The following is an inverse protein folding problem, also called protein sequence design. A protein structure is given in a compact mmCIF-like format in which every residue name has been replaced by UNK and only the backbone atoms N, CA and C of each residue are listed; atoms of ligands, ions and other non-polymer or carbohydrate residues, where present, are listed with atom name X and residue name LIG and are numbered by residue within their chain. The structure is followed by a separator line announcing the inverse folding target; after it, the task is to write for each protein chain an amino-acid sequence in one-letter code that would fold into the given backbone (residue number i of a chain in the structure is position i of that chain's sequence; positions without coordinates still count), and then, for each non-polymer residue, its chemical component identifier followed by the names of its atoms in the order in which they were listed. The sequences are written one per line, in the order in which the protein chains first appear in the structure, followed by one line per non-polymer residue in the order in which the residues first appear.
data_IF_575435792536
#
_entry.id   IF_575435792536
#
_cell.length_a   1.000
_cell.length_b   1.000
_cell.length_c   1.000
_cell.angle_alpha   90.00
_cell.angle_beta   90.00
_cell.angle_gamma   90.00
#
_symmetry.space_group_name_H-M   'P 1'
#
loop_
_entity.id
_entity.type
_entity.pdbx_description
1 polymer ?
#
# COMPACT_ATOMS: atom_id res chain seq x y z
N UNK A 1 -11.65 -29.37 25.77
CA UNK A 1 -11.32 -29.94 24.46
C UNK A 1 -10.33 -28.67 23.81
N UNK A 2 -11.09 -27.63 23.89
CA UNK A 2 -10.31 -26.10 22.85
C UNK A 2 -8.86 -26.29 23.98
N UNK A 3 -8.96 -26.06 25.14
CA UNK A 3 -7.90 -25.81 25.92
C UNK A 3 -6.83 -26.79 25.77
N UNK A 4 -7.26 -28.00 25.43
CA UNK A 4 -6.30 -28.82 25.34
C UNK A 4 -5.73 -29.28 24.33
N UNK A 5 -6.48 -28.85 23.50
CA UNK A 5 -5.63 -28.75 21.68
C UNK A 5 -4.97 -27.87 22.06
N UNK A 6 -5.09 -26.58 22.16
CA UNK A 6 -3.95 -24.93 22.35
C UNK A 6 -2.82 -25.78 23.02
N UNK A 7 -2.47 -26.91 24.34
CA UNK A 7 -1.42 -27.05 24.80
C UNK A 7 -0.89 -28.20 23.58
N UNK A 8 -1.74 -28.53 22.60
CA UNK A 8 -0.60 -29.28 21.99
C UNK A 8 -0.02 -28.18 20.69
N UNK A 9 -0.60 -27.60 20.02
CA UNK A 9 -0.23 -25.88 19.51
C UNK A 9 1.28 -25.54 20.02
N UNK A 10 1.31 -25.02 21.52
CA UNK A 10 1.95 -24.78 22.22
C UNK A 10 3.45 -25.38 22.34
N UNK A 11 3.21 -26.63 22.34
CA UNK A 11 4.29 -27.44 22.20
C UNK A 11 4.90 -28.20 20.92
N UNK A 12 4.06 -27.55 20.31
CA UNK A 12 4.73 -27.50 18.81
C UNK A 12 5.10 -26.14 18.28
N UNK A 13 5.35 -25.12 19.04
CA UNK A 13 5.65 -23.52 18.47
C UNK A 13 4.87 -22.79 17.93
N UNK A 14 3.61 -23.06 17.40
CA UNK A 14 2.82 -22.27 17.13
C UNK A 14 1.95 -21.46 17.53
N UNK A 15 2.08 -20.05 16.86
CA UNK A 15 1.37 -18.67 17.47
C UNK A 15 0.12 -18.90 17.32
N UNK A 16 -1.05 -18.87 17.94
CA UNK A 16 -2.23 -18.44 17.21
C UNK A 16 -3.15 -17.52 17.96
N UNK A 17 -4.32 -16.58 17.44
CA UNK A 17 -5.16 -15.40 18.37
C UNK A 17 -6.40 -15.85 18.52
N UNK A 18 -7.09 -14.95 18.87
CA UNK A 18 -8.62 -14.90 18.60
C UNK A 18 -9.16 -13.72 17.98
N UNK A 19 -10.09 -13.78 17.11
CA UNK A 19 -11.42 -12.60 16.87
C UNK A 19 -11.59 -12.08 18.29
N UNK A 20 -12.37 -11.15 18.40
CA UNK A 20 -13.32 -10.96 19.80
C UNK A 20 -13.90 -9.64 19.65
N UNK A 21 -15.62 -9.73 19.33
CA UNK A 21 -16.13 -8.59 18.95
C UNK A 21 -16.89 -8.08 21.18
N UNK A 22 -17.61 -6.84 20.65
CA UNK A 22 -18.16 -6.69 21.89
C UNK A 22 -19.21 -7.72 22.40
N UNK A 23 -19.99 -8.13 21.41
CA UNK A 23 -20.80 -9.72 21.59
C UNK A 23 -19.92 -10.68 22.19
N UNK A 24 -19.22 -11.18 22.03
CA UNK A 24 -18.04 -12.29 22.66
C UNK A 24 -18.14 -11.81 23.92
N UNK A 25 -17.60 -10.50 23.94
CA UNK A 25 -17.00 -10.20 25.10
C UNK A 25 -18.52 -10.42 26.66
N UNK A 26 -18.97 -9.75 26.00
CA UNK A 26 -20.46 -9.68 27.23
C UNK A 26 -21.22 -11.06 27.21
N UNK A 27 -21.30 -11.95 26.34
CA UNK A 27 -21.70 -12.95 26.09
C UNK A 27 -20.48 -14.32 26.99
N UNK A 28 -19.02 -14.59 26.78
CA UNK A 28 -18.35 -15.25 26.60
C UNK A 28 -17.22 -15.07 27.73
N UNK A 29 -17.55 -14.83 28.19
CA UNK A 29 -16.67 -13.13 29.21
C UNK A 29 -15.57 -14.85 29.84
N UNK A 30 -16.43 -15.58 30.95
CA UNK A 30 -15.46 -16.76 31.72
C UNK A 30 -14.89 -17.63 30.87
N UNK A 31 -15.13 -17.43 29.58
CA UNK A 31 -14.42 -18.90 28.69
C UNK A 31 -13.55 -18.23 27.90
N UNK A 32 -13.28 -17.05 27.51
CA UNK A 32 -12.52 -15.84 26.58
C UNK A 32 -11.04 -15.61 27.69
N UNK A 33 -11.33 -15.56 29.31
CA UNK A 33 -10.37 -14.92 29.76
C UNK A 33 -9.13 -15.76 29.86
N UNK A 34 -9.72 -17.34 29.77
CA UNK A 34 -8.10 -17.74 29.67
C UNK A 34 -7.77 -18.02 28.78
N UNK A 35 -8.64 -18.18 27.61
CA UNK A 35 -7.96 -18.39 26.48
C UNK A 35 -7.51 -17.28 25.63
N UNK A 36 -7.54 -15.82 25.91
CA UNK A 36 -7.05 -14.69 25.81
C UNK A 36 -5.65 -14.75 26.36
N UNK A 37 -5.79 -15.26 27.89
CA UNK A 37 -4.28 -15.11 28.44
C UNK A 37 -3.41 -16.12 27.77
N UNK A 38 -3.42 -16.86 26.97
CA UNK A 38 -2.62 -17.76 26.36
C UNK A 38 -2.43 -17.64 24.95
N UNK A 39 -2.92 -16.50 24.43
CA UNK A 39 -2.96 -16.35 23.31
C UNK A 39 -2.03 -15.30 22.87
N UNK A 40 -1.36 -15.31 21.64
CA UNK A 40 -0.21 -14.75 20.87
C UNK A 40 -1.02 -13.78 20.55
N UNK A 41 -1.95 -13.45 20.08
CA UNK A 41 -2.72 -12.32 19.11
C UNK A 41 -3.94 -12.14 19.51
N UNK A 42 -4.65 -11.40 20.07
CA UNK A 42 -5.88 -10.58 19.54
C UNK A 42 -6.10 -9.52 19.13
N UNK A 43 -6.99 -9.99 18.07
CA UNK A 43 -7.47 -8.91 17.03
C UNK A 43 -9.63 -8.60 17.55
N UNK A 44 -9.13 -6.96 17.52
CA UNK A 44 -11.15 -6.90 18.29
C UNK A 44 -11.53 -6.05 17.01
N UNK A 45 -12.84 -6.15 16.98
CA UNK A 45 -13.51 -5.58 16.13
C UNK A 45 -13.97 -4.26 16.96
N UNK A 46 -12.96 -2.86 16.43
CA UNK A 46 -12.98 -1.73 17.19
C UNK A 46 -13.57 -0.18 17.14
N UNK A 47 -14.48 -0.65 16.04
CA UNK A 47 -15.50 -0.05 15.52
C UNK A 47 -16.34 -0.30 16.39
N UNK A 48 -17.16 -1.20 17.53
CA UNK A 48 -18.16 -1.32 18.60
C UNK A 48 -17.52 -1.40 20.07
N UNK A 49 -16.29 -0.62 20.12
CA UNK A 49 -16.10 -0.38 21.57
C UNK A 49 -15.48 1.19 21.74
N UNK A 50 -15.65 2.17 22.49
CA UNK A 50 -15.27 3.41 23.06
C UNK A 50 -13.56 3.18 23.42
N UNK A 51 -13.01 4.34 23.43
CA UNK A 51 -12.01 4.38 24.14
C UNK A 51 -11.82 4.18 25.27
N UNK A 52 -12.39 4.05 26.35
CA UNK A 52 -12.32 3.53 28.12
C UNK A 52 -12.28 2.11 28.00
N UNK A 53 -13.62 1.54 26.82
CA UNK A 53 -13.82 0.32 26.88
C UNK A 53 -12.23 -0.45 26.36
N UNK A 54 -11.53 -0.04 26.04
CA UNK A 54 -10.40 -0.40 24.85
C UNK A 54 -9.86 -0.09 25.74
N UNK A 55 -8.79 0.73 26.56
CA UNK A 55 -7.92 0.84 27.53
C UNK A 55 -7.74 0.01 28.81
N UNK A 56 -9.36 -0.43 29.03
CA UNK A 56 -10.01 -1.32 29.91
C UNK A 56 -9.18 -3.15 29.87
N UNK A 57 -9.93 -3.05 28.80
CA UNK A 57 -9.70 -4.47 27.81
C UNK A 57 -8.09 -4.82 27.87
N UNK A 58 -7.35 -3.47 27.50
CA UNK A 58 -5.79 -3.30 27.08
C UNK A 58 -5.43 -3.82 28.68
N UNK A 59 -5.66 -3.30 29.90
CA UNK A 59 -5.12 -3.50 30.67
C UNK A 59 -5.44 -4.95 31.45
N UNK A 60 -6.76 -4.76 31.33
CA UNK A 60 -7.32 -6.71 31.86
C UNK A 60 -6.21 -7.87 31.21
N UNK A 61 -6.02 -7.48 30.01
CA UNK A 61 -5.40 -8.69 29.21
C UNK A 61 -4.04 -8.71 29.47
N UNK A 62 -3.44 -7.44 29.82
CA UNK A 62 -2.25 -7.28 30.00
C UNK A 62 -1.30 -7.49 30.84
N UNK A 63 -1.89 -6.83 31.95
CA UNK A 63 -1.71 -7.06 33.74
C UNK A 63 -1.86 -8.53 34.23
N UNK A 64 -2.48 -9.65 33.75
CA UNK A 64 -2.47 -10.82 33.86
C UNK A 64 -1.57 -11.72 33.25
N UNK A 65 -0.96 -11.49 32.76
CA UNK A 65 0.43 -11.97 31.70
C UNK A 65 1.56 -12.39 32.76
N UNK A 66 2.15 -13.40 32.64
CA UNK A 66 3.41 -13.86 33.15
C UNK A 66 4.54 -13.86 32.43
N UNK A 67 5.49 -13.48 32.48
CA UNK A 67 6.99 -13.09 31.87
C UNK A 67 7.11 -14.58 30.67
N UNK A 68 6.35 -16.22 31.23
CA UNK A 68 6.53 -17.08 30.66
C UNK A 68 5.83 -17.33 29.23
N UNK A 69 4.44 -16.27 29.27
CA UNK A 69 3.42 -16.33 28.05
C UNK A 69 3.84 -15.36 27.15
N UNK A 70 5.04 -14.60 27.09
CA UNK A 70 5.74 -13.56 25.89
C UNK A 70 4.84 -12.71 26.14
N UNK A 71 5.24 -11.69 24.88
CA UNK A 71 4.32 -10.59 24.78
C UNK A 71 2.75 -10.65 23.60
N UNK A 72 1.88 -10.70 24.35
CA UNK A 72 0.29 -10.19 23.91
C UNK A 72 0.51 -9.19 22.38
N UNK A 73 0.15 -9.68 21.62
CA UNK A 73 0.11 -8.30 20.19
C UNK A 73 -1.39 -8.26 19.75
N UNK A 74 -1.81 -7.12 19.72
CA UNK A 74 -3.24 -6.77 19.93
C UNK A 74 -3.25 -6.07 18.46
N UNK A 75 -4.18 -6.58 17.54
CA UNK A 75 -4.63 -5.93 16.26
C UNK A 75 -5.90 -5.33 16.18
N UNK A 76 -6.31 -3.90 15.88
CA UNK A 76 -7.30 -3.31 16.27
C UNK A 76 -7.87 -3.27 14.00
N UNK A 77 -8.91 -4.10 13.82
CA UNK A 77 -9.50 -4.02 12.98
C UNK A 77 -10.67 -3.11 12.30
N UNK A 78 -10.70 -3.19 11.28
CA UNK A 78 -12.03 -2.18 10.33
C UNK A 78 -11.78 -1.03 10.24
N UNK A 79 -10.83 -0.27 10.77
CA UNK A 79 -10.58 0.87 11.02
C UNK A 79 -11.14 1.87 9.82
N UNK A 80 -12.10 2.47 9.92
CA UNK A 80 -12.62 3.36 8.37
C UNK A 80 -11.46 5.17 8.44
N UNK A 81 -11.11 5.68 9.57
CA UNK A 81 -10.90 6.55 9.79
C UNK A 81 -8.89 6.75 10.77
N UNK A 82 -8.43 8.05 10.56
CA UNK A 82 -7.31 8.37 10.96
C UNK A 82 -7.30 7.75 12.31
N UNK A 83 -8.25 8.79 13.55
CA UNK A 83 -8.60 9.09 14.20
C UNK A 83 -9.38 7.60 15.06
N UNK A 84 -9.94 6.90 14.32
CA UNK A 84 -9.45 5.89 15.16
C UNK A 84 -8.58 4.88 15.21
N UNK A 85 -7.53 4.94 13.87
CA UNK A 85 -5.64 4.58 13.95
C UNK A 85 -5.12 5.21 15.13
N UNK A 86 -5.47 6.29 15.20
CA UNK A 86 -4.37 6.92 16.39
C UNK A 86 -5.10 7.15 17.89
N UNK A 87 -6.44 6.35 18.33
CA UNK A 87 -6.80 6.08 18.94
C UNK A 87 -6.12 4.67 19.93
N UNK A 88 -6.32 3.56 18.64
CA UNK A 88 -5.56 2.11 18.67
C UNK A 88 -4.20 2.60 18.98
N UNK A 89 -3.90 3.52 18.35
CA UNK A 89 -1.85 3.55 17.80
C UNK A 89 -1.51 3.76 19.40
N UNK A 90 -2.48 4.76 20.17
CA UNK A 90 -1.91 5.60 21.47
C UNK A 90 -2.31 4.59 22.75
N UNK A 91 -3.49 3.55 22.38
CA UNK A 91 -3.38 2.65 23.47
C UNK A 91 -2.33 1.34 23.52
N UNK A 92 -1.86 1.36 22.04
CA UNK A 92 -0.41 0.28 22.21
C UNK A 92 -1.00 -0.96 21.70
N UNK A 93 -1.46 -1.01 20.26
CA UNK A 93 -2.16 -1.80 19.44
C UNK A 93 -0.65 -1.97 18.53
N UNK A 94 -0.28 -3.11 18.16
CA UNK A 94 0.72 -3.33 18.03
C UNK A 94 0.38 -3.53 16.00
N UNK A 95 -0.49 -4.15 15.30
CA UNK A 95 -0.89 -4.40 14.42
C UNK A 95 -2.45 -3.06 13.55
N UNK A 96 -2.70 -3.06 12.44
CA UNK A 96 -3.70 -1.82 12.44
C UNK A 96 -4.09 -2.66 11.08
N UNK A 97 -5.59 -2.79 10.57
CA UNK A 97 -6.30 -3.42 9.26
C UNK A 97 -7.42 -1.93 9.15
N UNK A 98 -8.18 -1.72 8.15
CA UNK A 98 -8.85 -1.14 7.55
C UNK A 98 -8.28 -0.21 6.65
N UNK A 99 -9.69 1.36 6.78
CA UNK A 99 -9.74 2.17 4.64
C UNK A 99 -8.81 3.05 5.71
N UNK A 100 -8.47 3.11 6.88
CA UNK A 100 -8.03 4.63 7.29
C UNK A 100 -6.65 5.38 6.80
N UNK A 101 -6.22 4.98 5.94
CA UNK A 101 -4.89 5.22 5.01
C UNK A 101 -5.61 6.06 3.85
N UNK A 102 -6.53 5.62 3.43
CA UNK A 102 -7.61 5.92 2.59
C UNK A 102 -8.72 6.95 2.88
N UNK A 103 -8.47 7.24 3.78
CA UNK A 103 -10.21 8.61 4.43
C UNK A 103 -9.84 9.38 4.11
N UNK A 104 -10.45 10.15 3.75
CA UNK A 104 -10.68 11.46 3.50
C UNK A 104 -10.55 12.03 4.61
N UNK A 105 -11.21 12.00 5.62
CA UNK A 105 -11.59 12.86 6.69
C UNK A 105 -10.44 13.97 7.39
N UNK A 106 -10.04 14.90 7.57
CA UNK A 106 -9.04 15.85 7.91
C UNK A 106 -7.65 15.58 7.36
N UNK A 107 -8.03 15.05 5.68
CA UNK A 107 -6.47 14.30 4.45
C UNK A 107 -5.69 15.72 4.38
N UNK A 108 -5.41 15.95 4.26
CA UNK A 108 -4.40 17.47 3.81
C UNK A 108 -2.79 16.43 2.67
N UNK A 109 -3.16 17.07 1.33
CA UNK A 109 -1.75 16.48 0.62
C UNK A 109 -0.62 16.64 1.04
N UNK A 110 0.32 15.16 1.04
CA UNK A 110 1.57 15.54 1.40
C UNK A 110 2.78 16.53 0.83
N UNK A 111 3.39 17.10 1.70
CA UNK A 111 4.27 18.06 0.80
C UNK A 111 5.91 17.31 0.74
N UNK A 112 5.61 17.76 -0.62
CA UNK A 112 6.89 17.04 -1.28
C UNK A 112 8.39 18.14 -1.88
N UNK A 113 9.19 17.93 -2.12
CA UNK A 113 10.33 19.04 -2.20
C UNK A 113 10.47 18.98 -4.02
N UNK A 114 9.39 17.76 -4.12
CA UNK A 114 9.61 17.73 -6.34
C UNK A 114 8.02 18.58 -6.60
N UNK A 115 8.24 19.00 -7.96
CA UNK A 115 7.15 19.71 -8.62
C UNK A 115 6.54 19.01 -9.22
N UNK A 116 5.60 18.38 -8.36
CA UNK A 116 4.56 17.04 -9.24
C UNK A 116 3.94 17.74 -10.42
N UNK A 117 3.55 18.51 -10.48
CA UNK A 117 3.42 19.05 -11.79
C UNK A 117 4.02 19.38 -13.61
N UNK A 118 5.01 19.24 -12.81
CA UNK A 118 6.47 19.28 -13.65
C UNK A 118 6.60 17.88 -14.11
N UNK A 119 6.36 17.12 -12.91
CA UNK A 119 6.16 15.52 -13.13
C UNK A 119 5.82 14.90 -13.80
N UNK A 120 4.51 14.87 -13.71
CA UNK A 120 3.13 15.39 -15.05
C UNK A 120 3.45 15.68 -15.65
N UNK A 121 3.76 17.01 -16.42
CA UNK A 121 4.12 17.26 -17.88
C UNK A 121 5.36 16.54 -18.49
N UNK A 122 6.49 15.81 -17.71
CA UNK A 122 7.17 15.24 -18.21
C UNK A 122 7.19 14.11 -18.59
N UNK A 123 5.80 13.62 -17.93
CA UNK A 123 5.59 11.83 -18.17
C UNK A 123 4.37 12.35 -19.53
N UNK A 124 4.05 12.96 -19.64
CA UNK A 124 2.81 13.69 -20.63
C UNK A 124 4.04 13.58 -22.11
N UNK A 125 4.99 14.09 -22.47
CA UNK A 125 6.07 14.70 -23.10
C UNK A 125 6.63 13.07 -23.14
N UNK A 126 6.98 12.53 -22.27
CA UNK A 126 7.07 10.89 -22.74
C UNK A 126 6.37 10.14 -23.62
N UNK A 127 5.42 10.11 -23.32
CA UNK A 127 3.75 9.26 -23.86
C UNK A 127 3.78 10.10 -25.73
N UNK A 128 4.02 11.80 -25.71
CA UNK A 128 3.87 11.89 -27.02
C UNK A 128 5.47 12.14 -27.89
N UNK A 129 6.22 10.92 -27.51
CA UNK A 129 7.57 10.72 -28.09
C UNK A 129 8.45 11.99 -28.39
N UNK A 130 8.26 13.15 -27.65
CA UNK A 130 9.08 14.30 -27.38
C UNK A 130 10.46 13.89 -27.29
N UNK A 131 11.26 14.73 -28.10
CA UNK A 131 12.91 13.91 -28.05
C UNK A 131 13.40 14.10 -26.68
N UNK A 132 13.92 13.36 -26.00
CA UNK A 132 14.66 13.18 -24.91
C UNK A 132 15.31 14.32 -24.45
N UNK A 133 16.08 14.88 -25.49
CA UNK A 133 16.99 16.16 -25.32
C UNK A 133 15.41 17.06 -24.65
N UNK A 134 14.80 17.85 -25.24
CA UNK A 134 13.67 18.51 -24.50
C UNK A 134 13.43 18.06 -23.03
N UNK A 135 12.91 16.76 -23.05
CA UNK A 135 12.67 16.04 -21.17
C UNK A 135 14.03 16.64 -20.61
N UNK A 136 15.36 16.33 -21.14
CA UNK A 136 16.23 15.92 -20.25
C UNK A 136 16.71 17.91 -19.74
N UNK A 137 16.39 18.58 -20.76
CA UNK A 137 16.65 19.87 -20.59
C UNK A 137 15.74 20.35 -19.17
N UNK A 138 14.11 20.38 -19.56
CA UNK A 138 13.62 20.30 -18.48
C UNK A 138 13.89 19.87 -16.56
N UNK A 139 14.06 18.44 -16.70
CA UNK A 139 15.02 17.83 -15.52
C UNK A 139 16.31 18.69 -14.73
N UNK A 140 17.28 19.26 -15.71
CA UNK A 140 18.37 19.66 -15.91
C UNK A 140 18.05 20.92 -14.97
N UNK A 141 16.94 21.89 -15.45
CA UNK A 141 16.09 22.95 -15.10
C UNK A 141 15.66 23.07 -13.44
N UNK A 142 15.60 21.54 -13.07
CA UNK A 142 14.88 21.19 -11.73
C UNK A 142 16.13 20.65 -10.59
N UNK A 143 16.73 21.30 -10.22
CA UNK A 143 18.14 20.34 -9.09
C UNK A 143 17.93 19.69 -8.56
N UNK A 144 16.25 19.70 -7.95
CA UNK A 144 15.91 18.51 -7.01
C UNK A 144 15.91 17.16 -8.03
N UNK A 145 15.05 17.14 -9.15
CA UNK A 145 14.73 16.37 -9.98
C UNK A 145 16.42 15.76 -10.33
N UNK A 146 17.35 16.54 -11.05
CA UNK A 146 18.65 16.11 -11.36
C UNK A 146 19.01 15.42 -10.36
N UNK A 147 19.20 15.94 -8.92
CA UNK A 147 20.00 15.30 -7.55
C UNK A 147 19.30 13.72 -7.78
N UNK A 148 18.09 13.54 -7.64
CA UNK A 148 17.07 12.15 -7.62
C UNK A 148 17.65 11.53 -8.66
N UNK A 149 17.60 11.71 -9.74
CA UNK A 149 17.98 11.01 -11.27
C UNK A 149 18.94 10.74 -10.94
N UNK A 150 19.96 11.65 -10.75
CA UNK A 150 21.49 11.07 -10.90
C UNK A 150 21.81 10.00 -9.63
N UNK A 151 20.81 10.37 -8.55
CA UNK A 151 21.41 9.30 -7.27
C UNK A 151 21.21 8.49 -7.42
N UNK A 152 19.43 8.29 -7.98
CA UNK A 152 18.91 6.61 -8.46
C UNK A 152 19.42 5.89 -9.33
N UNK A 153 20.17 6.24 -10.63
CA UNK A 153 21.21 5.62 -11.53
C UNK A 153 22.40 5.70 -10.67
N UNK A 154 23.52 5.89 -10.38
CA UNK A 154 24.53 5.59 -9.36
C UNK A 154 24.15 5.10 -8.22
N UNK A 155 23.15 4.61 -7.94
CA UNK A 155 22.72 3.62 -6.84
C UNK A 155 23.18 2.33 -6.98
N UNK A 156 23.98 1.40 -6.04
CA UNK A 156 24.22 0.22 -6.15
C UNK A 156 23.28 -0.84 -6.65
N UNK A 157 21.58 -0.74 -6.34
CA UNK A 157 20.92 -1.56 -7.36
C UNK A 157 20.74 -1.60 -8.61
N UNK A 158 21.64 -0.23 -9.30
CA UNK A 158 21.48 -0.17 -11.01
C UNK A 158 22.83 -0.78 -11.29
N UNK A 159 23.93 -0.63 -10.39
CA UNK A 159 25.09 -1.59 -10.52
C UNK A 159 25.71 -1.21 -11.67
N UNK A 160 25.83 -0.23 -12.06
CA UNK A 160 26.38 0.86 -13.29
C UNK A 160 28.38 0.63 -12.50
N UNK A 161 28.82 0.31 -13.69
CA UNK A 161 30.68 0.53 -13.43
C UNK A 161 31.35 1.74 -13.11
N UNK A 162 30.22 2.91 -13.91
CA UNK A 162 30.89 4.01 -13.84
C UNK A 162 29.40 5.25 -13.73
N UNK A 163 29.67 6.21 -12.68
CA UNK A 163 28.89 6.99 -11.92
C UNK A 163 28.47 7.76 -13.67
N UNK A 164 27.14 8.03 -13.78
CA UNK A 164 26.19 9.28 -14.23
C UNK A 164 26.30 10.50 -14.07
N UNK A 165 26.81 11.53 -14.56
CA UNK A 165 27.31 12.78 -14.50
C UNK A 165 26.04 13.66 -14.96
N UNK A 166 25.61 13.43 -16.29
CA UNK A 166 24.62 14.31 -16.63
C UNK A 166 23.27 13.68 -17.41
N UNK A 167 22.86 14.21 -17.68
CA UNK A 167 20.73 14.05 -17.44
C UNK A 167 20.93 13.30 -18.82
N UNK A 168 21.28 13.85 -19.65
CA UNK A 168 21.33 13.09 -21.14
C UNK A 168 21.42 12.00 -21.61
N UNK A 169 23.06 11.70 -20.48
CA UNK A 169 23.51 10.49 -20.70
C UNK A 169 22.46 9.38 -19.69
N UNK A 170 21.52 10.33 -18.85
CA UNK A 170 20.90 9.47 -17.54
C UNK A 170 19.45 8.53 -18.50
N UNK A 171 19.22 9.63 -19.07
CA UNK A 171 17.95 9.28 -20.37
C UNK A 171 18.38 8.41 -20.97
N UNK A 172 19.57 8.51 -21.65
CA UNK A 172 19.55 7.29 -23.21
C UNK A 172 19.77 6.32 -22.60
N UNK A 173 20.34 5.62 -20.78
CA UNK A 173 20.58 5.31 -20.41
C UNK A 173 19.61 3.97 -19.87
N UNK A 174 18.56 4.92 -18.99
CA UNK A 174 16.87 4.51 -18.72
C UNK A 174 16.13 3.64 -20.20
N UNK A 175 15.99 5.06 -21.08
CA UNK A 175 15.48 5.01 -22.12
C UNK A 175 13.77 5.62 -21.47
N UNK A 176 12.85 5.69 -22.54
CA UNK A 176 11.57 6.52 -22.02
C UNK A 176 10.48 5.37 -21.76
N UNK A 177 10.80 4.47 -21.45
CA UNK A 177 9.88 3.20 -20.62
C UNK A 177 10.14 3.65 -18.95
N UNK A 178 11.74 3.18 -18.84
CA UNK A 178 12.27 3.37 -17.03
C UNK A 178 12.26 4.66 -16.85
N UNK A 179 12.62 5.75 -17.36
CA UNK A 179 12.44 7.34 -16.96
C UNK A 179 10.79 7.71 -17.08
N UNK A 180 9.78 6.79 -17.62
CA UNK A 180 8.85 6.81 -17.41
C UNK A 180 7.66 6.67 -15.65
N UNK A 181 8.32 5.46 -15.68
CA UNK A 181 8.54 4.46 -14.39
C UNK A 181 9.06 5.03 -13.16
N UNK A 182 10.13 5.30 -12.97
CA UNK A 182 10.80 6.78 -12.89
C UNK A 182 10.21 7.55 -12.21
N UNK A 183 9.43 8.84 -13.05
CA UNK A 183 9.06 9.80 -12.71
C UNK A 183 7.72 9.60 -12.20
N UNK A 184 7.14 8.39 -12.31
CA UNK A 184 5.93 7.94 -11.80
C UNK A 184 5.63 7.48 -10.30
N UNK A 185 7.29 6.90 -9.92
CA UNK A 185 7.43 6.48 -8.43
C UNK A 185 8.09 8.22 -7.91
N UNK A 186 8.20 8.96 -8.10
CA UNK A 186 8.85 10.44 -8.11
C UNK A 186 7.51 11.44 -7.69
N UNK A 187 6.51 11.43 -8.28
CA UNK A 187 5.21 11.45 -7.81
C UNK A 187 4.57 11.32 -6.23
N UNK A 188 5.14 10.30 -5.91
CA UNK A 188 5.10 9.68 -4.62
C UNK A 188 6.11 9.80 -3.69
N UNK A 189 7.34 10.45 -3.93
CA UNK A 189 8.37 11.25 -2.83
C UNK A 189 7.52 12.34 -1.55
N UNK A 190 7.38 11.63 -0.55
CA UNK A 190 7.47 12.71 0.77
C UNK A 190 8.60 12.83 0.94
N UNK A 191 7.90 14.49 1.75
CA UNK A 191 9.30 15.07 2.43
C UNK A 191 9.13 14.72 3.83
N UNK A 192 9.55 14.09 4.88
CA UNK A 192 9.44 13.93 6.17
C UNK A 192 8.14 13.43 6.67
N UNK A 193 7.98 12.25 5.49
CA UNK A 193 6.50 11.68 5.52
C UNK A 193 6.24 11.24 7.23
N UNK A 194 5.26 11.80 7.63
CA UNK A 194 4.32 11.75 8.61
C UNK A 194 3.65 9.91 8.36
N UNK A 195 3.54 9.15 9.62
CA UNK A 195 3.08 7.77 9.41
C UNK A 195 1.74 7.76 8.20
N UNK A 196 1.19 8.00 8.11
CA UNK A 196 0.25 8.17 7.16
C UNK A 196 0.34 8.16 5.81
N UNK A 197 1.13 8.85 5.60
CA UNK A 197 1.98 9.54 4.28
C UNK A 197 3.02 8.24 3.94
N UNK A 198 3.80 7.78 4.92
CA UNK A 198 4.36 6.80 4.49
C UNK A 198 2.97 5.23 4.06
N UNK A 199 1.99 4.73 4.47
CA UNK A 199 1.30 4.34 4.42
C UNK A 199 0.51 4.43 3.20
N UNK A 200 0.19 5.70 2.67
CA UNK A 200 0.09 5.89 1.71
C UNK A 200 1.12 5.26 0.13
N UNK A 201 2.09 6.07 0.34
CA UNK A 201 3.03 5.59 -0.89
C UNK A 201 3.54 4.33 -0.61
N UNK A 202 3.19 3.14 0.28
CA UNK A 202 3.35 1.57 1.07
C UNK A 202 2.45 1.12 0.06
N UNK A 203 1.52 1.84 0.21
CA UNK A 203 -0.08 1.24 -0.48
C UNK A 203 -0.29 1.21 -2.02
N UNK A 204 0.36 2.78 -2.13
CA UNK A 204 -0.10 2.57 -3.68
C UNK A 204 1.37 1.83 -4.39
N UNK A 205 2.23 1.83 -3.92
CA UNK A 205 3.55 0.82 -4.27
C UNK A 205 2.97 -0.46 -4.59
N UNK A 206 2.01 -0.90 -3.58
CA UNK A 206 1.88 -2.47 -3.23
C UNK A 206 0.86 -2.59 -4.25
N UNK A 207 -0.52 -1.87 -4.45
CA UNK A 207 -1.19 -2.32 -5.39
C UNK A 207 -0.56 -1.86 -7.34
N UNK A 208 0.52 -1.31 -6.86
CA UNK A 208 1.45 -1.33 -8.33
C UNK A 208 1.85 -2.40 -8.95
N UNK A 209 2.70 -2.85 -7.93
CA UNK A 209 3.51 -4.24 -7.96
C UNK A 209 2.62 -5.09 -7.92
N UNK A 210 1.35 -5.47 -7.13
CA UNK A 210 0.14 -6.26 -7.05
C UNK A 210 -0.36 -6.65 -9.08
N UNK A 211 -0.95 -5.26 -9.39
CA UNK A 211 -1.24 -5.53 -10.48
C UNK A 211 -0.19 -6.36 -11.64
N UNK A 212 1.19 -5.64 -11.66
CA UNK A 212 1.79 -5.44 -12.85
C UNK A 212 2.56 -7.35 -12.28
N UNK A 213 2.13 -7.90 -11.34
CA UNK A 213 2.51 -9.23 -11.01
C UNK A 213 1.30 -9.92 -11.54
N UNK A 214 -0.15 -9.59 -11.84
CA UNK A 214 -1.06 -10.13 -12.16
C UNK A 214 -0.93 -10.23 -14.23
N UNK A 215 -0.11 -9.41 -14.69
CA UNK A 215 0.18 -9.51 -16.24
C UNK A 215 0.29 -10.87 -16.97
N UNK A 216 -0.54 -10.83 -17.82
CA UNK A 216 -1.19 -11.68 -18.85
C UNK A 216 -1.66 -13.16 -17.98
N UNK A 217 -2.22 -13.49 -16.40
CA UNK A 217 -2.73 -14.09 -15.91
C UNK A 217 -4.39 -14.32 -16.40
N UNK A 218 -4.70 -15.41 -16.43
CA UNK A 218 -5.73 -15.19 -16.76
C UNK A 218 -6.46 -14.39 -18.05
N UNK A 219 -7.05 -13.64 -17.90
CA UNK A 219 -7.67 -12.73 -18.84
C UNK A 219 -7.09 -10.98 -18.22
N UNK A 220 -6.47 -11.02 -17.57
CA UNK A 220 -5.25 -10.16 -17.60
C UNK A 220 -4.92 -9.40 -18.35
N UNK A 221 -4.51 -8.13 -18.80
CA UNK A 221 -3.81 -7.55 -19.73
C UNK A 221 -2.38 -8.08 -19.66
N UNK A 222 -1.23 -7.87 -20.77
CA UNK A 222 -0.38 -8.51 -20.96
C UNK A 222 0.71 -7.34 -20.16
N UNK A 223 0.07 -6.16 -20.36
CA UNK A 223 1.17 -4.68 -20.51
C UNK A 223 1.52 -4.48 -18.97
N UNK A 224 2.63 -5.09 -18.31
CA UNK A 224 3.16 -4.70 -17.09
C UNK A 224 3.30 -3.16 -16.38
N UNK A 225 3.42 -2.66 -17.17
CA UNK A 225 3.89 -0.89 -17.04
C UNK A 225 2.75 -0.36 -16.98
N UNK A 226 1.61 -0.49 -17.71
CA UNK A 226 -0.01 -0.15 -17.62
C UNK A 226 -0.72 -0.63 -16.48
N UNK A 227 -0.28 -1.84 -16.07
CA UNK A 227 -1.21 -2.48 -14.73
C UNK A 227 -0.36 -1.82 -13.21
N UNK A 228 1.12 -1.31 -13.65
CA UNK A 228 1.79 -0.54 -12.52
C UNK A 228 1.26 1.12 -12.29
N UNK A 229 1.39 1.63 -13.70
CA UNK A 229 0.46 2.77 -13.33
C UNK A 229 -0.41 2.66 -13.05
N UNK A 230 -1.44 2.05 -13.89
CA UNK A 230 -2.73 1.84 -13.02
C UNK A 230 -2.83 1.88 -11.66
N UNK A 231 -1.96 0.93 -10.86
CA UNK A 231 -2.10 0.74 -9.40
C UNK A 231 -1.98 2.21 -8.43
N UNK A 232 -0.17 2.72 -9.14
CA UNK A 232 0.20 3.27 -8.72
C UNK A 232 -0.68 4.88 -8.57
N UNK A 233 -1.68 4.97 -10.31
CA UNK A 233 -2.49 6.42 -10.26
C UNK A 233 -3.66 6.54 -9.71
N UNK A 234 -4.21 5.27 -9.34
CA UNK A 234 -5.55 4.90 -8.76
C UNK A 234 -5.49 5.34 -7.04
N UNK A 235 -4.04 6.17 -6.77
CA UNK A 235 -4.22 6.68 -5.54
C UNK A 235 -3.81 8.73 -6.08
N UNK A 236 -3.48 8.62 -7.13
CA UNK A 236 -3.37 9.77 -7.20
C UNK A 236 -3.78 11.50 -6.62
N UNK A 237 -5.09 10.93 -6.84
CA UNK A 237 -6.13 11.87 -5.89
C UNK A 237 -5.68 12.39 -4.90
N UNK A 238 -5.62 11.12 -3.54
CA UNK A 238 -4.93 11.46 -2.19
C UNK A 238 -3.91 12.51 -2.33
N UNK A 239 -2.93 12.32 -3.11
CA UNK A 239 -1.46 12.24 -3.40
C UNK A 239 -1.89 13.83 -3.53
N UNK A 240 -2.45 14.26 -4.84
CA UNK A 240 -2.74 15.38 -4.90
C UNK A 240 -3.33 16.19 -4.63
N UNK A 241 -4.85 15.85 -3.82
CA UNK A 241 -5.57 16.40 -2.85
C UNK A 241 -6.41 16.89 -4.29
N UNK A 242 -6.87 16.61 -4.96
CA UNK A 242 -7.59 17.16 -6.37
C UNK A 242 -8.19 15.59 -6.75
N UNK A 243 -9.79 15.99 -7.52
CA UNK A 243 -10.93 14.58 -7.93
C UNK A 243 -9.77 14.17 -9.17
N UNK A 244 -10.06 13.13 -8.82
CA UNK A 244 -9.36 12.40 -10.24
C UNK A 244 -9.93 12.67 -11.49
N UNK A 245 -11.68 12.99 -11.85
CA UNK A 245 -11.18 13.51 -13.31
C UNK A 245 -10.41 14.45 -14.03
N UNK A 246 -10.40 15.57 -12.57
CA UNK A 246 -9.77 16.56 -12.98
C UNK A 246 -7.89 16.68 -13.22
N UNK A 247 -7.75 15.79 -12.76
CA UNK A 247 -6.29 14.85 -13.00
C UNK A 247 -5.94 14.56 -14.09
N UNK A 248 -6.95 13.74 -14.61
CA UNK A 248 -6.85 12.72 -15.71
C UNK A 248 -7.01 13.80 -16.50
N UNK A 249 -7.34 14.59 -16.57
CA UNK A 249 -7.66 15.96 -17.92
C UNK A 249 -6.23 16.50 -17.90
N UNK A 250 -5.04 16.38 -16.66
CA UNK A 250 -3.85 16.90 -17.04
C UNK A 250 -2.97 15.92 -17.64
N UNK A 251 -3.66 14.15 -17.59
CA UNK A 251 -2.63 13.50 -18.16
C UNK A 251 -3.20 13.12 -19.65
N UNK A 252 -1.44 12.18 -20.05
CA UNK A 252 -2.08 11.96 -21.42
C UNK A 252 -1.86 10.43 -21.47
N UNK A 253 -2.86 9.54 -20.02
CA UNK A 253 -3.10 8.05 -20.40
C UNK A 253 -3.69 7.49 -21.40
N UNK A 254 -3.59 6.41 -21.83
CA UNK A 254 -4.11 5.29 -22.66
C UNK A 254 -5.86 5.84 -22.26
N UNK A 255 -6.78 5.49 -23.09
CA UNK A 255 -7.97 5.70 -22.66
C UNK A 255 -8.19 4.61 -21.98
N UNK A 256 -8.16 3.41 -22.24
CA UNK A 256 -8.57 2.39 -21.50
C UNK A 256 -7.87 2.48 -20.06
N UNK A 257 -6.72 3.00 -19.57
CA UNK A 257 -6.75 3.20 -18.25
C UNK A 257 -7.19 4.66 -17.27
N UNK A 258 -7.55 5.56 -18.83
CA UNK A 258 -8.39 6.63 -18.08
C UNK A 258 -9.82 6.06 -17.48
N UNK A 259 -10.32 5.44 -18.25
CA UNK A 259 -11.46 4.45 -18.22
C UNK A 259 -11.57 3.66 -16.85
N UNK A 260 -10.68 2.93 -16.45
CA UNK A 260 -10.33 2.14 -15.92
C UNK A 260 -10.24 3.13 -13.81
N UNK A 261 -9.69 4.16 -14.33
CA UNK A 261 -9.28 4.95 -13.51
C UNK A 261 -10.46 5.47 -13.08
N UNK A 262 -11.45 5.84 -13.92
CA UNK A 262 -12.69 6.79 -13.95
C UNK A 262 -13.86 5.77 -13.25
N UNK A 263 -13.82 4.12 -13.17
CA UNK A 263 -14.53 3.49 -12.36
C UNK A 263 -15.24 3.12 -13.45
N UNK A 264 -14.87 3.14 -14.90
CA UNK A 264 -15.78 2.94 -16.34
C UNK A 264 -15.29 1.70 -16.81
N UNK A 265 -15.94 1.21 -17.63
CA UNK A 265 -15.90 -0.30 -18.80
C UNK A 265 -14.45 -0.25 -19.45
N UNK A 266 -13.45 -1.21 -18.75
CA UNK A 266 -12.03 -1.12 -19.97
C UNK A 266 -11.56 -2.64 -19.26
N UNK A 267 -10.71 -3.11 -19.94
CA UNK A 267 -9.63 -4.07 -20.00
C UNK A 267 -9.31 -4.10 -18.40
N UNK A 268 -9.18 -3.23 -18.03
CA UNK A 268 -7.74 -2.69 -16.73
C UNK A 268 -9.29 -2.85 -15.36
N UNK A 269 -10.19 -2.74 -15.72
CA UNK A 269 -11.24 -2.49 -14.75
C UNK A 269 -11.43 -3.17 -13.44
N UNK A 270 -11.58 -4.73 -14.15
CA UNK A 270 -11.54 -5.70 -13.13
C UNK A 270 -10.70 -5.88 -12.24
N UNK A 271 -9.11 -6.29 -12.85
CA UNK A 271 -7.63 -5.91 -11.99
C UNK A 271 -7.92 -5.19 -11.16
N UNK A 272 -8.31 -3.67 -11.81
CA UNK A 272 -7.68 -2.58 -10.03
C UNK A 272 -9.03 -2.59 -8.80
N UNK A 273 -10.28 -3.46 -9.33
CA UNK A 273 -11.19 -3.35 -8.75
C UNK A 273 -11.16 -4.77 -7.61
N UNK A 274 -10.15 -5.90 -8.34
CA UNK A 274 -9.29 -6.66 -7.87
C UNK A 274 -8.41 -6.19 -6.54
N UNK A 275 -7.52 -5.52 -6.95
CA UNK A 275 -6.54 -4.74 -6.33
C UNK A 275 -7.12 -3.55 -5.31
N UNK A 276 -8.01 -2.98 -5.50
CA UNK A 276 -8.71 -2.32 -4.27
C UNK A 276 -9.91 -3.48 -3.49
N UNK A 277 -10.26 -4.37 -3.77
CA UNK A 277 -10.67 -5.07 -2.79
C UNK A 277 -10.27 -6.09 -1.85
N UNK A 278 -8.62 -6.54 -2.59
CA UNK A 278 -7.39 -6.56 -1.88
C UNK A 278 -7.12 -6.02 -0.52
N UNK A 279 -7.11 -4.36 -0.71
CA UNK A 279 -6.40 -3.61 0.09
C UNK A 279 -7.47 -3.06 0.75
N UNK A 280 -8.77 -3.13 0.53
CA UNK A 280 -10.01 -2.91 1.66
C UNK A 280 -10.55 -3.81 2.50
N UNK A 281 -9.51 -5.49 2.32
CA UNK A 281 -10.18 -6.13 2.85
C UNK A 281 -12.00 -6.68 2.61
N UNK A 282 -12.47 -6.32 1.12
CA UNK A 282 -13.65 -6.79 0.92
C UNK A 282 -14.14 -8.44 0.79
N UNK A 283 -13.76 -9.30 1.64
CA UNK A 283 -13.47 -10.66 1.41
C UNK A 283 -14.88 -11.12 0.17
N UNK A 284 -15.69 -10.44 0.21
CA UNK A 284 -17.14 -10.53 -0.11
C UNK A 284 -17.28 -10.67 -1.61
N UNK A 285 -16.54 -9.62 -2.29
CA UNK A 285 -16.01 -9.08 -3.76
C UNK A 285 -14.69 -9.79 -4.32
N UNK A 286 -13.96 -10.24 -3.43
CA UNK A 286 -13.09 -10.68 -3.75
C UNK A 286 -13.13 -12.53 -4.90
N UNK A 287 -14.06 -12.98 -4.59
CA UNK A 287 -13.95 -14.51 -5.75
C UNK A 287 -14.65 -13.94 -6.55
N UNK A 288 -16.00 -12.89 -7.13
CA UNK A 288 -16.44 -13.13 -8.32
C UNK A 288 -15.20 -11.92 -9.18
N UNK A 289 -14.56 -10.85 -8.65
CA UNK A 289 -13.33 -10.59 -8.97
C UNK A 289 -12.51 -11.33 -9.65
N UNK A 290 -11.88 -12.14 -8.68
CA UNK A 290 -10.47 -12.75 -9.35
C UNK A 290 -11.32 -13.81 -10.25
N UNK A 291 -12.45 -14.32 -10.49
CA UNK A 291 -13.18 -15.12 -11.40
C UNK A 291 -13.26 -14.24 -12.90
N UNK A 292 -13.61 -12.54 -12.92
CA UNK A 292 -13.49 -12.00 -13.62
C UNK A 292 -12.56 -12.11 -14.52
N UNK A 293 -11.26 -11.96 -13.53
CA UNK A 293 -9.52 -12.07 -13.55
C UNK A 293 -9.57 -12.84 -14.23
N UNK A 294 -10.16 -14.28 -13.92
CA UNK A 294 -9.41 -15.59 -14.41
C UNK A 294 -8.51 -15.65 -13.77
N UNK A 295 -8.21 -15.37 -12.17
CA UNK A 295 -7.22 -16.02 -11.08
C UNK A 295 -7.65 -16.76 -10.30
N UNK A 296 -7.18 -16.84 -9.51
CA UNK A 296 -7.84 -17.97 -8.60
C UNK A 296 -6.84 -17.77 -6.97
N UNK A 297 -7.53 -17.97 -5.74
CA UNK A 297 -7.07 -17.15 -4.46
C UNK A 297 -5.59 -17.03 -4.03
N UNK A 298 -5.07 -18.70 -4.58
CA UNK A 298 -3.42 -18.78 -4.43
C UNK A 298 -2.93 -17.81 -5.54
N UNK A 299 -2.78 -17.72 -6.47
CA UNK A 299 -2.70 -16.96 -7.53
C UNK A 299 -2.47 -15.58 -6.45
N UNK A 300 -3.43 -14.86 -6.38
CA UNK A 300 -3.73 -13.71 -5.85
C UNK A 300 -3.17 -13.50 -4.26
N UNK A 301 -2.66 -14.48 -3.73
CA UNK A 301 -1.61 -14.66 -1.97
C UNK A 301 -0.84 -14.82 -2.63
N UNK A 302 -0.46 -15.20 -3.39
CA UNK A 302 1.16 -15.45 -3.93
C UNK A 302 1.97 -14.00 -4.41
N UNK A 303 0.73 -13.29 -5.48
CA UNK A 303 0.94 -11.75 -5.83
C UNK A 303 1.29 -10.83 -4.53
N UNK A 304 0.27 -11.13 -3.82
CA UNK A 304 -0.20 -10.37 -3.06
C UNK A 304 1.63 -10.13 -1.74
N UNK A 305 1.57 -11.14 -1.39
CA UNK A 305 2.73 -11.04 -0.93
C UNK A 305 4.29 -10.81 -1.53
N UNK A 306 4.48 -11.09 -2.79
CA UNK A 306 5.21 -10.95 -3.49
C UNK A 306 4.98 -8.95 -3.74
N UNK A 307 3.96 -8.50 -3.84
CA UNK A 307 3.96 -6.68 -3.86
C UNK A 307 4.42 -6.35 -3.09
N UNK A 308 3.67 -6.46 -1.53
CA UNK A 308 4.23 -6.64 -0.46
C UNK A 308 5.72 -5.95 -0.19
N UNK A 309 6.28 -7.19 -0.70
CA UNK A 309 7.80 -7.42 -0.11
C UNK A 309 8.49 -6.62 -0.92
N UNK A 310 7.79 -6.01 -2.63
CA UNK A 310 8.86 -5.52 -3.22
C UNK A 310 8.44 -3.64 -2.92
N UNK A 311 7.66 -3.22 -2.81
CA UNK A 311 6.63 -2.20 -2.21
C UNK A 311 8.03 -1.97 -0.98
N UNK A 312 8.02 -2.74 0.23
CA UNK A 312 8.58 -2.57 1.52
C UNK A 312 10.43 -2.54 0.97
N UNK A 313 10.96 -3.07 0.08
CA UNK A 313 12.31 -2.64 -0.30
C UNK A 313 11.98 -1.82 -1.41
N UNK A 314 11.41 -1.49 -2.22
CA UNK A 314 11.32 -0.02 -2.73
C UNK A 314 11.58 1.07 -1.86
N UNK A 315 10.63 1.33 -1.03
CA UNK A 315 10.24 2.27 -0.03
C UNK A 315 11.99 2.08 0.80
N UNK A 316 12.44 1.55 1.13
CA UNK A 316 13.86 1.38 1.75
C UNK A 316 15.14 1.89 1.40
N UNK A 317 14.96 1.70 -0.43
CA UNK A 317 15.84 2.72 -1.10
C UNK A 317 16.01 3.75 -0.99
N UNK A 318 14.99 4.57 -1.23
CA UNK A 318 13.96 5.93 -0.58
C UNK A 318 14.66 6.76 0.58
N UNK A 319 15.03 5.83 1.91
CA UNK A 319 14.91 6.41 3.25
C UNK A 319 16.15 6.46 2.94
N UNK A 320 17.31 5.89 2.44
CA UNK A 320 18.89 6.14 2.14
C UNK A 320 19.30 6.88 1.71
#
# INVERSE_FOLDING_TARGET
KILTQLKVLDKNGFAYGWVISKKDLVTHQKTLAPLALRSNYIQLETASFDGREIEGLRKALTSRRTVQQGKLHLLANDLDSFDEFNLCFERGFDFFTGNFVTSRENWHPPKSDINRMLAIKLLNLLRTDEELKVIADQITADPIMTFKLLRYLNSPAIGLQNPILTIDKALLILGRERCFRWLSLLLFDIKQSNFRERLLTEQALTRAFFLESLAGLGKVPKDKDALFILGLFSMLDLLMGMPMAELLEQTQLPEALHHALLGQPSEFLAPLELAKAEDKQHAEKIPQLAAACGVNALQILERTIEALSKAHTTMSLHDG
#
